data_IF_632616375546
#
_entry.id   IF_632616375546
#
_cell.length_a   1.000
_cell.length_b   1.000
_cell.length_c   1.000
_cell.angle_alpha   90.00
_cell.angle_beta   90.00
_cell.angle_gamma   90.00
#
_symmetry.space_group_name_H-M   'P 1'
#
loop_
_entity.id
_entity.type
_entity.pdbx_description
1 polymer ?
#
# COMPACT_ATOMS: atom_id res chain seq x y z
N UNK A 1 1.53 18.71 8.13
CA UNK A 1 1.38 17.87 8.35
C UNK A 1 -0.24 17.96 9.09
N UNK A 2 -0.86 16.76 9.22
CA UNK A 2 -2.24 16.51 9.48
C UNK A 2 -2.26 16.33 11.37
N UNK A 3 -3.05 17.57 11.89
CA UNK A 3 -2.92 17.51 13.06
C UNK A 3 -3.90 16.06 13.89
N UNK A 4 -3.39 16.05 15.35
CA UNK A 4 -4.05 14.77 15.88
C UNK A 4 -5.35 14.73 15.95
N UNK A 5 -6.81 14.14 15.89
CA UNK A 5 -7.63 14.44 16.08
C UNK A 5 -8.63 15.45 15.03
N UNK A 6 -7.65 15.29 13.79
CA UNK A 6 -8.33 16.26 13.03
C UNK A 6 -9.36 15.02 11.93
N UNK A 7 -10.64 16.08 11.82
CA UNK A 7 -11.70 14.73 10.97
C UNK A 7 -11.55 14.54 9.76
N UNK A 8 -11.86 13.20 9.14
CA UNK A 8 -11.19 12.17 7.97
C UNK A 8 -11.20 11.01 8.59
N UNK A 9 -11.58 10.89 6.88
CA UNK A 9 -11.56 9.61 6.70
C UNK A 9 -9.91 8.63 6.22
N UNK A 10 -9.65 7.81 6.57
CA UNK A 10 -8.46 6.52 6.06
C UNK A 10 -8.63 5.41 5.70
N UNK A 11 -8.24 4.91 4.89
CA UNK A 11 -8.65 3.33 4.28
C UNK A 11 -6.89 2.87 4.28
N UNK A 12 -6.69 1.79 5.08
CA UNK A 12 -5.50 1.08 4.74
C UNK A 12 -6.06 -0.17 4.01
N UNK A 13 -5.09 -0.57 3.18
CA UNK A 13 -5.15 -1.57 2.18
C UNK A 13 -4.05 -2.53 2.78
N UNK A 14 -4.46 -3.72 2.81
CA UNK A 14 -3.48 -4.99 3.25
C UNK A 14 -2.98 -4.95 4.39
N UNK A 15 -3.91 -4.31 5.37
CA UNK A 15 -3.37 -4.01 6.97
C UNK A 15 -2.94 -4.94 7.74
N UNK A 16 -2.88 -6.02 7.62
CA UNK A 16 -1.92 -7.20 7.83
C UNK A 16 -2.46 -7.34 9.62
N UNK A 17 -1.32 -7.12 10.44
CA UNK A 17 -2.08 -7.51 11.78
C UNK A 17 -2.43 -5.81 12.48
N UNK A 18 -2.38 -4.71 11.61
CA UNK A 18 -3.03 -3.46 12.03
C UNK A 18 -2.08 -2.67 13.14
N UNK A 19 -0.87 -3.26 13.31
CA UNK A 19 0.29 -2.11 13.81
C UNK A 19 0.62 -1.14 13.31
N UNK A 20 0.94 -0.72 12.26
CA UNK A 20 0.86 0.14 11.36
C UNK A 20 -0.25 1.29 11.62
N UNK A 21 -1.16 0.59 11.36
CA UNK A 21 -2.52 1.20 11.13
C UNK A 21 -3.10 1.90 12.48
N UNK A 22 -2.69 0.87 14.12
CA UNK A 22 -2.68 1.62 15.19
C UNK A 22 -1.95 2.96 15.24
N UNK A 23 -0.83 3.31 14.76
CA UNK A 23 0.39 4.49 14.64
C UNK A 23 -0.52 5.58 13.97
N UNK A 24 -1.39 5.21 12.92
CA UNK A 24 -2.00 5.96 11.59
C UNK A 24 -2.93 6.84 12.72
N UNK A 25 -4.02 6.04 13.31
CA UNK A 25 -5.48 5.93 13.58
C UNK A 25 -6.01 7.20 14.32
N UNK A 26 -4.69 7.96 15.37
CA UNK A 26 -5.10 9.00 16.07
C UNK A 26 -5.09 10.20 15.08
N UNK A 27 -4.57 10.54 13.86
CA UNK A 27 -4.72 11.37 12.85
C UNK A 27 -5.75 11.97 11.80
N UNK A 28 -6.81 10.51 12.31
CA UNK A 28 -8.38 10.47 11.82
C UNK A 28 -9.49 10.44 12.45
N UNK A 29 -10.47 10.20 12.01
CA UNK A 29 -11.55 10.26 12.88
C UNK A 29 -12.10 9.00 12.24
N UNK A 30 -12.19 8.70 10.88
CA UNK A 30 -12.49 7.06 10.72
C UNK A 30 -11.85 6.29 10.07
N UNK A 31 -11.53 5.19 10.38
CA UNK A 31 -10.46 4.44 10.10
C UNK A 31 -10.76 2.69 9.58
N UNK A 32 -10.77 2.34 8.62
CA UNK A 32 -10.85 1.67 7.57
C UNK A 32 -9.65 0.50 7.24
N UNK A 33 -9.86 -0.46 7.07
CA UNK A 33 -8.79 -1.80 6.73
C UNK A 33 -9.43 -2.63 5.93
N UNK A 34 -8.52 -3.38 5.23
CA UNK A 34 -8.60 -4.31 4.27
C UNK A 34 -7.28 -5.57 4.19
N UNK A 35 -7.60 -6.66 4.69
CA UNK A 35 -7.35 -7.57 4.66
C UNK A 35 -7.44 -8.98 3.84
N UNK A 36 -6.72 -9.82 3.11
CA UNK A 36 -7.05 -10.77 2.37
C UNK A 36 -7.20 -12.00 3.55
N UNK A 37 -6.31 -12.71 4.35
CA UNK A 37 -5.96 -13.27 5.36
C UNK A 37 -7.34 -13.27 6.34
N UNK A 38 -8.01 -14.21 6.60
CA UNK A 38 -9.29 -14.38 7.31
C UNK A 38 -8.63 -14.71 8.57
N UNK A 39 -7.16 -14.39 9.46
CA UNK A 39 -5.97 -14.64 10.69
C UNK A 39 -5.86 -13.34 11.16
N UNK A 40 -5.52 -12.28 9.85
CA UNK A 40 -5.54 -11.23 10.17
C UNK A 40 -6.64 -10.19 9.99
N UNK A 41 -7.96 -10.54 9.08
CA UNK A 41 -8.52 -9.76 9.72
C UNK A 41 -9.34 -9.86 10.79
N UNK A 42 -9.36 -11.18 11.64
CA UNK A 42 -9.80 -10.98 12.83
C UNK A 42 -8.93 -10.64 14.04
N UNK A 43 -7.62 -10.73 13.82
CA UNK A 43 -6.76 -10.07 14.98
C UNK A 43 -6.84 -8.35 14.28
N UNK A 44 -7.47 -7.91 13.20
CA UNK A 44 -7.68 -6.39 13.22
C UNK A 44 -9.11 -6.35 13.63
N UNK A 45 -9.91 -6.74 13.59
CA UNK A 45 -11.44 -6.74 14.57
C UNK A 45 -10.85 -7.01 16.08
N UNK A 46 -10.23 -8.30 16.42
CA UNK A 46 -9.87 -7.82 17.71
C UNK A 46 -9.60 -6.19 18.24
N UNK A 47 -8.46 -5.65 17.08
CA UNK A 47 -7.92 -4.46 17.85
C UNK A 47 -9.27 -2.97 17.56
N UNK A 48 -10.38 -3.41 16.98
CA UNK A 48 -11.48 -2.62 17.06
C UNK A 48 -11.35 -1.66 15.85
N UNK A 49 -10.54 -2.51 14.87
CA UNK A 49 -10.47 -1.56 13.69
C UNK A 49 -11.70 -2.07 12.43
N UNK A 50 -12.63 -0.96 11.58
CA UNK A 50 -13.46 -1.28 10.58
C UNK A 50 -13.10 -1.68 9.34
N UNK A 51 -12.69 -3.29 9.71
CA UNK A 51 -12.92 -3.87 8.41
C UNK A 51 -13.65 -4.03 6.89
N UNK A 52 -13.35 -3.74 6.27
CA UNK A 52 -13.81 -4.17 4.66
C UNK A 52 -13.86 -5.22 3.90
N UNK A 53 -14.68 -5.89 3.39
CA UNK A 53 -14.47 -6.37 2.21
C UNK A 53 -13.72 -5.90 1.14
N UNK A 54 -12.54 -6.74 0.44
CA UNK A 54 -11.42 -6.54 -0.50
C UNK A 54 -12.63 -6.18 -1.81
N UNK A 55 -13.19 -6.17 -2.23
CA UNK A 55 -14.53 -5.85 -2.97
C UNK A 55 -15.16 -4.72 -3.14
N UNK A 56 -15.14 -4.58 -1.68
CA UNK A 56 -16.52 -3.45 -1.35
C UNK A 56 -15.36 -1.64 -0.98
N UNK A 57 -14.27 -2.04 -0.79
CA UNK A 57 -13.23 -0.53 -0.15
C UNK A 57 -13.88 0.68 -1.19
N UNK A 58 -13.60 0.45 -2.46
CA UNK A 58 -13.73 1.22 -3.45
C UNK A 58 -14.92 1.82 -3.75
N UNK A 59 -15.86 1.51 -2.90
CA UNK A 59 -17.62 2.06 -2.88
C UNK A 59 -17.80 3.10 -2.37
N UNK A 60 -16.48 3.98 -1.74
CA UNK A 60 -16.96 5.34 -1.19
C UNK A 60 -15.34 5.75 -1.27
N UNK A 61 -15.45 7.35 -0.55
CA UNK A 61 -14.21 7.75 -0.94
C UNK A 61 -13.80 8.45 0.61
N UNK A 62 -11.85 8.55 0.56
CA UNK A 62 -11.25 9.04 1.41
C UNK A 62 -10.09 10.12 1.54
N UNK A 63 -9.90 10.39 2.48
CA UNK A 63 -9.21 11.58 2.51
C UNK A 63 -7.30 11.14 2.47
N UNK A 64 -7.56 10.12 2.80
CA UNK A 64 -5.74 9.31 2.88
C UNK A 64 -6.26 7.77 1.89
N UNK A 65 -5.28 7.48 1.53
CA UNK A 65 -5.57 5.95 0.90
C UNK A 65 -3.69 5.31 1.44
N UNK A 66 -3.70 4.41 2.36
CA UNK A 66 -2.10 3.58 2.74
C UNK A 66 -2.11 1.95 1.83
N UNK A 67 -1.62 2.30 0.76
CA UNK A 67 -0.79 1.19 0.56
C UNK A 67 0.38 0.89 0.70
N UNK A 68 0.88 -0.07 1.37
CA UNK A 68 2.03 -0.18 2.21
C UNK A 68 2.26 -1.12 1.68
N UNK A 69 3.37 -1.53 1.16
CA UNK A 69 4.10 -3.07 0.75
C UNK A 69 3.00 -3.82 0.02
N UNK A 70 1.95 -3.42 0.04
CA UNK A 70 1.18 -4.60 -1.13
C UNK A 70 1.40 -4.57 -2.23
N UNK A 71 1.11 -3.61 -3.26
CA UNK A 71 1.48 -3.82 -4.96
C UNK A 71 2.50 -4.77 -5.42
N UNK A 72 3.66 -4.91 -4.17
CA UNK A 72 4.19 -6.36 -4.54
C UNK A 72 3.45 -7.65 -4.06
N UNK A 73 2.43 -7.53 -3.78
CA UNK A 73 1.71 -8.85 -2.97
C UNK A 73 0.84 -9.04 -3.11
N UNK A 74 0.11 -8.19 -4.54
CA UNK A 74 -1.45 -8.52 -4.55
C UNK A 74 -1.38 -8.94 -6.81
N UNK A 75 -2.61 -9.78 -6.64
CA UNK A 75 -2.93 -9.89 -8.03
C UNK A 75 -3.04 -9.12 -9.30
N UNK A 76 -3.34 -7.80 -9.08
CA UNK A 76 -4.00 -6.98 -9.67
C UNK A 76 -3.47 -5.36 -9.48
N UNK A 77 -2.18 -5.59 -9.13
CA UNK A 77 -1.43 -4.35 -8.42
C UNK A 77 -2.35 -2.74 -9.72
N UNK A 78 -2.47 -3.09 -10.55
CA UNK A 78 -2.32 -1.85 -11.70
C UNK A 78 -3.92 -1.23 -11.37
N UNK A 79 -4.73 -2.47 -11.09
CA UNK A 79 -6.46 -2.44 -10.80
C UNK A 79 -6.47 -1.57 -9.66
N UNK A 80 -6.00 -2.01 -8.07
CA UNK A 80 -5.92 -1.09 -7.24
C UNK A 80 -5.22 0.21 -7.23
N UNK A 81 -4.94 -0.10 -8.50
CA UNK A 81 -3.82 1.82 -8.35
C UNK A 81 -4.82 2.61 -8.91
N UNK A 82 -6.09 1.72 -9.97
CA UNK A 82 -6.77 2.73 -10.61
C UNK A 82 -8.32 3.01 -9.48
N UNK A 83 -8.55 1.68 -8.81
CA UNK A 83 -9.26 1.80 -7.81
C UNK A 83 -8.77 3.38 -6.55
N UNK A 84 -7.83 3.42 -6.29
CA UNK A 84 -7.63 4.32 -5.55
C UNK A 84 -7.68 5.84 -6.28
N UNK A 85 -7.32 5.96 -7.21
CA UNK A 85 -7.95 7.21 -7.72
C UNK A 85 -8.93 7.96 -8.11
N UNK A 86 -10.02 6.73 -7.97
CA UNK A 86 -11.49 6.95 -7.96
C UNK A 86 -12.28 6.99 -6.77
N UNK A 87 -11.20 6.71 -5.51
CA UNK A 87 -11.74 6.61 -4.44
C UNK A 87 -11.09 7.84 -3.28
N UNK A 88 -10.27 8.53 -4.19
CA UNK A 88 -9.74 9.52 -3.36
C UNK A 88 -10.79 10.99 -3.63
N UNK A 89 -11.04 11.53 -1.91
CA UNK A 89 -11.70 12.89 -2.30
C UNK A 89 -10.74 13.78 -2.87
N UNK A 90 -11.49 15.00 -3.67
CA UNK A 90 -10.75 16.55 -3.83
C UNK A 90 -9.86 16.64 -3.05
N UNK A 91 -8.24 17.13 -3.28
CA UNK A 91 -7.23 17.23 -2.04
C UNK A 91 -6.60 15.66 -1.37
N UNK A 92 -7.30 14.69 -1.60
CA UNK A 92 -7.24 13.54 -0.72
C UNK A 92 -5.62 12.87 -1.21
N UNK A 93 -4.89 11.84 -0.12
CA UNK A 93 -3.14 11.80 -0.54
C UNK A 93 -3.32 10.33 -0.77
N UNK A 94 -2.73 9.53 -1.80
CA UNK A 94 -2.31 8.28 -1.39
C UNK A 94 -0.99 8.33 -0.90
N UNK A 95 -0.26 7.79 0.24
CA UNK A 95 0.53 7.17 0.90
C UNK A 95 0.98 5.54 -0.13
N UNK A 96 2.16 5.43 -0.65
CA UNK A 96 2.87 3.94 -0.89
C UNK A 96 4.12 3.58 -0.51
N UNK A 97 3.81 2.49 -0.11
CA UNK A 97 5.30 2.00 0.37
C UNK A 97 5.40 0.76 -0.57
N UNK A 98 6.52 0.48 -0.94
CA UNK A 98 7.33 -0.81 -1.91
C UNK A 98 8.55 -1.08 -1.74
N UNK A 99 8.83 -2.06 -1.54
CA UNK A 99 10.30 -2.76 -1.20
C UNK A 99 10.72 -3.06 -2.56
N UNK A 100 11.88 -2.37 -2.93
CA UNK A 100 13.21 -2.03 -3.96
C UNK A 100 14.36 -2.81 -3.52
N UNK A 101 14.76 -3.76 -4.74
CA UNK A 101 14.58 -4.06 -5.65
C UNK A 101 13.07 -5.26 -5.84
N UNK A 102 12.05 -4.73 -6.43
CA UNK A 102 10.87 -5.35 -6.60
C UNK A 102 10.86 -6.62 -7.02
N UNK A 103 10.19 -7.26 -6.16
CA UNK A 103 9.74 -9.05 -6.37
C UNK A 103 8.26 -8.95 -6.10
N UNK A 104 7.21 -9.35 -7.23
CA UNK A 104 6.00 -9.53 -7.43
C UNK A 104 5.66 -11.14 -7.22
N UNK A 105 5.02 -11.04 -5.81
CA UNK A 105 4.48 -12.33 -5.53
C UNK A 105 3.39 -12.68 -4.12
N UNK A 106 2.88 -13.37 -5.02
CA UNK A 106 0.98 -13.25 -4.68
C UNK A 106 0.92 -14.95 -3.30
N UNK A 107 0.68 -15.07 -2.32
CA UNK A 107 0.59 -15.20 -1.36
C UNK A 107 -0.13 -17.17 -1.81
N UNK A 108 -1.04 -16.13 -2.26
CA UNK A 108 -2.95 -17.19 -2.02
C UNK A 108 -3.02 -18.13 -3.84
N UNK A 109 -2.06 -17.98 -4.51
CA UNK A 109 -1.69 -18.50 -5.97
C UNK A 109 -0.71 -19.53 -6.02
N UNK A 110 -1.05 -20.60 -5.75
CA UNK A 110 -0.32 -21.75 -5.54
C UNK A 110 -0.42 -22.80 -7.06
N UNK A 111 0.75 -22.95 -8.16
CA UNK A 111 2.15 -23.25 -7.11
C UNK A 111 2.65 -21.87 -7.75
N UNK A 112 2.47 -21.38 -8.70
CA UNK A 112 3.73 -20.25 -9.47
C UNK A 112 3.77 -19.35 -8.71
N UNK A 113 2.75 -18.42 -8.10
CA UNK A 113 2.64 -17.33 -7.12
C UNK A 113 3.02 -16.17 -7.96
N UNK A 114 2.40 -16.07 -9.19
CA UNK A 114 1.93 -14.90 -10.28
C UNK A 114 1.38 -13.99 -10.13
N UNK A 115 1.59 -12.85 -9.80
CA UNK A 115 0.34 -11.88 -10.44
C UNK A 115 -0.04 -11.95 -11.69
N UNK A 116 -1.57 -11.76 -11.95
CA UNK A 116 -1.90 -11.05 -13.13
C UNK A 116 -0.83 -10.46 -13.82
N UNK A 117 -1.09 -9.66 -12.83
CA UNK A 117 -0.79 -7.43 -13.38
C UNK A 117 0.83 -7.52 -12.62
N UNK A 118 1.40 -7.48 -13.75
CA UNK A 118 3.11 -6.83 -13.63
C UNK A 118 2.76 -5.44 -13.46
N UNK A 119 3.77 -5.00 -12.29
CA UNK A 119 4.67 -3.59 -12.43
C UNK A 119 5.45 -3.75 -13.53
N UNK A 120 5.36 -2.50 -14.21
CA UNK A 120 6.60 -2.45 -15.23
C UNK A 120 7.76 -1.67 -14.55
N UNK A 121 8.42 -2.09 -13.72
CA UNK A 121 8.82 -1.27 -13.27
C UNK A 121 10.24 -1.51 -13.67
N UNK A 122 11.69 -0.77 -14.39
CA UNK A 122 12.62 -1.15 -14.76
C UNK A 122 14.06 -0.81 -14.16
N UNK A 123 15.12 -1.24 -14.24
CA UNK A 123 16.51 -1.09 -13.50
C UNK A 123 16.64 -2.41 -12.41
N UNK A 124 17.72 -2.12 -12.17
CA UNK A 124 18.35 -3.09 -11.28
C UNK A 124 18.74 -2.02 -9.77
N UNK A 125 18.88 -1.06 -9.46
CA UNK A 125 19.29 -0.21 -8.52
C UNK A 125 17.72 0.53 -7.80
N UNK A 126 18.28 0.82 -6.47
CA UNK A 126 16.65 1.36 -6.00
C UNK A 126 16.73 2.72 -6.71
N UNK A 127 17.73 3.65 -7.08
CA UNK A 127 17.37 4.99 -7.66
C UNK A 127 16.57 4.43 -9.10
N UNK A 128 17.37 3.23 -9.89
CA UNK A 128 16.69 3.34 -11.26
C UNK A 128 15.07 2.92 -11.22
N UNK A 129 15.00 1.89 -9.94
CA UNK A 129 13.55 1.53 -9.88
C UNK A 129 12.26 2.24 -9.08
N UNK A 130 13.15 3.50 -7.65
CA UNK A 130 12.44 4.88 -7.43
C UNK A 130 11.55 5.47 -8.87
N UNK A 131 13.04 5.96 -9.88
CA UNK A 131 12.36 6.50 -11.02
C UNK A 131 11.61 5.94 -11.54
N UNK A 132 11.36 4.25 -11.83
CA UNK A 132 10.60 3.56 -12.65
C UNK A 132 9.83 3.52 -11.95
N UNK A 133 9.46 3.43 -11.08
CA UNK A 133 7.61 3.21 -10.25
C UNK A 133 7.52 4.88 -10.41
N UNK A 134 7.84 5.68 -9.98
CA UNK A 134 7.29 7.06 -10.31
C UNK A 134 6.50 7.26 -11.64
N UNK A 135 7.35 7.26 -12.78
CA UNK A 135 7.41 7.57 -14.19
C UNK A 135 6.65 6.55 -14.72
N UNK A 136 6.77 5.42 -14.63
CA UNK A 136 6.11 4.08 -15.53
C UNK A 136 5.12 3.53 -14.54
N UNK A 137 4.60 3.94 -13.39
CA UNK A 137 3.74 3.30 -12.77
C UNK A 137 2.52 4.34 -12.30
N UNK A 138 3.43 5.17 -11.41
CA UNK A 138 2.24 6.19 -10.46
C UNK A 138 1.57 6.96 -11.69
N UNK A 139 2.73 8.08 -12.56
CA UNK A 139 2.08 8.62 -13.26
C UNK A 139 1.15 8.52 -14.43
N UNK A 140 1.78 7.40 -14.85
CA UNK A 140 0.31 6.43 -15.74
C UNK A 140 -0.67 5.88 -15.52
N UNK A 141 -0.70 5.74 -14.06
CA UNK A 141 -1.41 5.58 -13.58
C UNK A 141 -2.74 6.62 -13.19
N UNK A 142 -2.19 7.74 -13.07
CA UNK A 142 -2.85 9.17 -13.30
C UNK A 142 -2.65 10.18 -11.72
N UNK A 143 -1.62 9.86 -10.79
CA UNK A 143 -0.58 10.36 -9.69
C UNK A 143 0.11 11.11 -9.95
N UNK A 144 0.43 11.96 -9.18
CA UNK A 144 1.85 13.15 -9.05
C UNK A 144 2.05 12.89 -8.15
N UNK A 145 3.55 12.21 -7.66
CA UNK A 145 4.54 12.48 -6.53
C UNK A 145 4.50 13.55 -5.93
N UNK A 146 4.33 14.34 -4.75
CA UNK A 146 4.34 15.22 -4.17
C UNK A 146 6.34 15.05 -3.66
N UNK A 147 6.43 13.99 -2.58
CA UNK A 147 7.45 13.70 -1.55
C UNK A 147 7.50 12.31 -1.73
N UNK A 148 8.93 11.95 -1.69
CA UNK A 148 9.18 10.66 -1.43
C UNK A 148 10.46 10.34 -0.30
N UNK A 149 10.39 9.07 0.33
CA UNK A 149 11.82 8.76 1.21
C UNK A 149 11.91 7.29 1.01
N UNK A 150 13.41 7.06 1.24
CA UNK A 150 13.97 5.51 1.54
C UNK A 150 13.97 5.47 2.86
N UNK A 151 13.89 4.15 3.64
CA UNK A 151 13.73 3.79 4.70
C UNK A 151 14.43 2.26 4.51
N UNK A 152 14.57 1.68 5.23
CA UNK A 152 15.33 0.57 6.20
C UNK A 152 13.82 -0.71 5.93
N UNK A 153 13.71 -1.84 5.54
CA UNK A 153 13.00 -2.84 5.09
C UNK A 153 13.26 -4.03 5.51
N UNK A 154 12.85 -4.30 6.99
CA UNK A 154 13.11 -5.40 7.47
C UNK A 154 12.34 -6.71 7.51
N UNK A 155 12.20 -7.95 6.59
CA UNK A 155 10.99 -8.96 6.94
C UNK A 155 12.16 -9.82 7.37
N UNK A 156 11.08 -10.98 8.40
CA UNK A 156 11.24 -12.35 8.86
C UNK A 156 11.54 -12.69 7.14
N UNK A 157 13.45 -13.54 7.59
CA UNK A 157 13.72 -14.46 6.41
C UNK A 157 13.16 -15.90 6.24
N UNK A 158 13.99 -16.82 5.74
CA UNK A 158 13.56 -17.80 5.34
C UNK A 158 14.54 -18.55 6.47
N UNK A 159 14.63 -20.26 6.15
CA UNK A 159 15.33 -21.39 6.46
C UNK A 159 16.99 -20.58 6.36
N UNK A 160 17.18 -20.26 5.62
CA UNK A 160 18.53 -19.62 4.67
C UNK A 160 18.75 -18.27 5.65
N UNK A 161 18.17 -17.41 5.61
CA UNK A 161 18.64 -15.96 6.46
C UNK A 161 17.31 -15.39 7.02
N UNK A 162 17.57 -15.35 8.62
CA UNK A 162 16.24 -15.38 9.00
C UNK A 162 16.07 -13.76 9.23
N UNK A 163 16.63 -13.11 8.71
CA UNK A 163 15.81 -11.29 8.33
C UNK A 163 16.41 -10.66 6.67
N UNK A 164 15.88 -10.36 5.80
CA UNK A 164 15.82 -9.72 5.04
C UNK A 164 15.85 -8.47 4.98
N UNK A 165 17.64 -7.59 4.80
CA UNK A 165 17.25 -6.24 4.79
C UNK A 165 16.89 -5.51 3.14
N UNK A 166 16.04 -4.94 3.54
CA UNK A 166 16.00 -4.17 1.36
C UNK A 166 15.82 -2.98 1.62
N UNK A 167 15.65 -1.94 0.74
CA UNK A 167 15.46 -0.44 0.93
C UNK A 167 13.96 -0.45 0.24
N UNK A 168 12.87 0.48 1.37
CA UNK A 168 11.48 0.48 1.44
C UNK A 168 11.52 2.02 0.97
N UNK A 169 10.60 1.96 -0.44
CA UNK A 169 10.19 3.09 -1.14
C UNK A 169 8.65 4.44 -0.88
N UNK A 170 8.68 4.79 0.29
CA UNK A 170 7.91 5.91 0.64
C UNK A 170 7.12 6.93 -0.34
N UNK A 171 6.26 6.99 -0.66
CA UNK A 171 5.69 7.93 -1.95
C UNK A 171 4.15 8.83 -1.00
N UNK A 172 4.09 9.62 -1.24
CA UNK A 172 3.23 10.32 -1.46
C UNK A 172 2.97 11.31 -2.29
N UNK A 173 1.58 10.60 -3.13
CA UNK A 173 0.70 11.06 -4.12
C UNK A 173 -0.75 12.02 -4.06
N UNK A 174 -0.82 12.79 -5.19
CA UNK A 174 -2.16 12.81 -5.47
C UNK A 174 -2.70 12.34 -7.01
N UNK A 175 -3.94 12.90 -7.13
CA UNK A 175 -4.86 12.41 -8.46
C UNK A 175 -4.08 13.72 -9.52
N UNK A 176 -3.67 13.50 -10.82
CA UNK A 176 -3.15 14.57 -11.52
C UNK A 176 -4.03 15.56 -11.70
N UNK A 177 -3.69 16.82 -11.31
CA UNK A 177 -4.32 17.95 -11.95
C UNK A 177 -5.43 18.13 -12.94
#
# INVERSE_FOLDING_TARGET
ERPVGSSGEMIDLGAGDGLITKTLAPFYSDVYVTEASTTMRWALKKRGFRVLEINRWSEKQYDAVYCLNLLDRCDEPLTILQQIKTTLKPGGKVIIAIVLPVHQYVESKYPNHLPKQWLPIKGCTFEEQSNSFINDVLHPAGFTVEKWTRLPYLCEGDIQQAYYWLDDAVFIAKINS
#
